data_IF_855410888518
#
_entry.id   IF_855410888518
#
_cell.length_a   1.000
_cell.length_b   1.000
_cell.length_c   1.000
_cell.angle_alpha   90.00
_cell.angle_beta   90.00
_cell.angle_gamma   90.00
#
_symmetry.space_group_name_H-M   'P 1'
#
loop_
_entity.id
_entity.type
_entity.pdbx_description
1 polymer ?
#
# COMPACT_ATOMS: atom_id res chain seq x y z
N UNK A 1 22.94 -39.10 -2.80
CA UNK A 1 21.40 -38.65 -3.23
C UNK A 1 21.52 -37.03 -3.07
N UNK A 2 21.79 -36.39 -4.03
CA UNK A 2 21.47 -34.75 -4.56
C UNK A 2 20.47 -35.20 -4.42
N UNK A 3 19.88 -34.41 -3.02
CA UNK A 3 18.13 -33.39 -2.72
C UNK A 3 17.95 -33.16 -3.91
N UNK A 4 17.10 -33.28 -4.55
CA UNK A 4 16.13 -32.85 -5.54
C UNK A 4 15.35 -32.10 -5.11
N UNK A 5 15.41 -30.68 -5.44
CA UNK A 5 14.73 -29.39 -5.23
C UNK A 5 13.71 -29.08 -3.75
N UNK A 6 14.81 -28.30 -2.58
CA UNK A 6 14.02 -28.04 -1.98
C UNK A 6 13.46 -26.56 -2.34
N UNK A 7 12.42 -26.57 -2.10
CA UNK A 7 11.53 -25.12 -2.53
C UNK A 7 12.55 -24.26 -1.99
N UNK A 8 12.25 -22.71 -3.11
CA UNK A 8 13.01 -21.94 -2.62
C UNK A 8 11.98 -20.91 -1.10
N UNK A 9 12.58 -20.69 -0.52
CA UNK A 9 11.45 -20.00 0.87
C UNK A 9 11.05 -18.51 0.79
N UNK A 10 10.17 -18.17 0.83
CA UNK A 10 10.16 -16.74 1.25
C UNK A 10 10.02 -16.48 2.78
N UNK A 11 9.12 -17.21 3.80
CA UNK A 11 8.87 -17.04 4.89
C UNK A 11 8.89 -17.92 5.21
N UNK A 12 9.16 -18.46 6.46
CA UNK A 12 8.77 -19.43 7.30
C UNK A 12 8.14 -18.57 8.83
N UNK A 13 6.95 -19.69 8.97
CA UNK A 13 5.28 -19.55 10.01
C UNK A 13 6.20 -19.47 11.61
N UNK A 14 6.34 -18.25 12.16
CA UNK A 14 7.20 -18.94 13.54
C UNK A 14 6.19 -19.61 14.83
N UNK A 15 5.02 -20.08 14.36
CA UNK A 15 4.31 -20.67 15.04
C UNK A 15 4.42 -22.30 14.96
N UNK A 16 4.42 -22.67 13.62
CA UNK A 16 4.44 -23.64 13.48
C UNK A 16 5.60 -24.12 12.48
N UNK A 17 6.53 -23.77 11.76
CA UNK A 17 7.49 -23.74 10.95
C UNK A 17 6.87 -24.01 9.49
N UNK A 18 6.54 -23.74 9.07
CA UNK A 18 5.31 -23.77 7.97
C UNK A 18 5.98 -22.79 7.45
N UNK A 19 6.18 -23.28 5.99
CA UNK A 19 6.84 -22.51 5.01
C UNK A 19 6.41 -21.83 4.14
N UNK A 20 6.57 -20.85 3.50
CA UNK A 20 5.73 -20.09 2.18
C UNK A 20 7.07 -20.57 1.18
N UNK A 21 6.08 -20.76 0.23
CA UNK A 21 7.69 -20.62 -1.25
C UNK A 21 7.45 -19.35 -1.46
N UNK A 22 8.54 -19.02 -2.24
CA UNK A 22 9.10 -17.66 -3.17
C UNK A 22 7.96 -17.88 -4.01
N UNK A 23 7.66 -18.28 -4.86
CA UNK A 23 6.22 -18.90 -5.65
C UNK A 23 5.01 -18.64 -5.08
N UNK A 24 4.49 -18.88 -4.13
CA UNK A 24 3.37 -18.50 -3.42
C UNK A 24 3.29 -17.12 -2.60
N UNK A 25 4.36 -16.90 -2.36
CA UNK A 25 4.17 -15.53 -1.95
C UNK A 25 3.98 -14.17 -3.17
N UNK A 26 5.31 -14.04 -3.90
CA UNK A 26 5.18 -13.72 -5.68
C UNK A 26 4.04 -13.59 -5.95
N UNK A 27 3.24 -14.25 -6.34
CA UNK A 27 1.54 -15.07 -6.59
C UNK A 27 0.75 -13.77 -5.82
N UNK A 28 1.19 -14.41 -4.37
CA UNK A 28 -0.09 -13.35 -3.61
C UNK A 28 -0.16 -12.06 -3.78
N UNK A 29 1.44 -11.74 -3.01
CA UNK A 29 1.16 -10.01 -3.45
C UNK A 29 1.40 -9.78 -4.61
N UNK A 30 1.30 -10.63 -6.13
CA UNK A 30 1.23 -9.79 -7.24
C UNK A 30 -0.36 -9.15 -7.39
N UNK A 31 -1.72 -10.47 -6.63
CA UNK A 31 -2.61 -10.58 -6.96
C UNK A 31 -3.21 -9.24 -5.77
N UNK A 32 -2.89 -9.12 -4.70
CA UNK A 32 -3.46 -8.31 -3.83
C UNK A 32 -2.82 -7.04 -4.55
N UNK A 33 -1.61 -6.56 -4.92
CA UNK A 33 -1.14 -5.38 -5.81
C UNK A 33 -1.87 -4.64 -6.64
N UNK A 34 -1.50 -6.02 -7.82
CA UNK A 34 -3.19 -5.69 -9.01
C UNK A 34 -4.45 -5.16 -8.29
N UNK A 35 -4.89 -5.92 -7.21
CA UNK A 35 -6.71 -5.30 -6.91
C UNK A 35 -6.48 -4.03 -6.05
N UNK A 36 -5.01 -3.68 -5.72
CA UNK A 36 -4.91 -2.29 -4.92
C UNK A 36 -4.74 -1.32 -6.34
N UNK A 37 -4.36 -1.56 -7.36
CA UNK A 37 -3.73 -0.58 -8.36
C UNK A 37 -5.28 -0.43 -9.55
N UNK A 38 -6.19 -1.76 -9.37
CA UNK A 38 -6.87 -1.29 -10.26
C UNK A 38 -7.83 -0.21 -10.02
N UNK A 39 -7.87 0.33 -8.91
CA UNK A 39 -8.58 1.40 -8.43
C UNK A 39 -7.89 2.87 -9.59
N UNK A 40 -6.88 2.40 -10.22
CA UNK A 40 -6.17 3.74 -11.33
C UNK A 40 -6.43 3.18 -12.69
N UNK A 41 -6.71 1.71 -12.51
CA UNK A 41 -6.51 1.11 -14.36
C UNK A 41 -5.28 0.76 -14.21
N UNK A 42 -4.48 0.36 -13.41
CA UNK A 42 -3.16 0.26 -13.51
C UNK A 42 -3.20 -1.50 -13.07
N UNK A 43 -3.86 -2.31 -13.12
CA UNK A 43 -4.08 -3.59 -12.23
C UNK A 43 -2.93 -4.44 -12.94
N UNK A 44 -2.56 -4.04 -14.00
CA UNK A 44 -1.10 -5.15 -14.68
C UNK A 44 0.24 -4.34 -14.20
N UNK A 45 0.51 -3.16 -13.92
CA UNK A 45 1.45 -2.70 -12.71
C UNK A 45 1.37 -2.91 -11.91
N UNK A 46 0.31 -2.67 -11.04
CA UNK A 46 -0.19 -3.54 -9.90
C UNK A 46 0.64 -5.04 -9.81
N UNK A 47 0.14 -6.02 -10.78
CA UNK A 47 0.86 -7.57 -10.61
C UNK A 47 1.90 -7.24 -10.96
N UNK A 48 2.57 -6.37 -12.07
CA UNK A 48 3.90 -6.32 -12.33
C UNK A 48 4.88 -6.50 -11.40
N UNK A 49 4.52 -5.32 -10.76
CA UNK A 49 5.93 -4.74 -9.29
C UNK A 49 5.62 -5.62 -8.35
N UNK A 50 4.61 -6.74 -8.03
CA UNK A 50 4.31 -7.29 -6.82
C UNK A 50 4.83 -8.58 -7.12
N UNK A 51 4.90 -9.27 -8.55
CA UNK A 51 5.37 -10.08 -8.92
C UNK A 51 6.79 -10.67 -8.86
N UNK A 52 7.52 -9.48 -9.26
CA UNK A 52 8.81 -8.81 -9.28
C UNK A 52 9.87 -8.14 -7.65
N UNK A 53 8.94 -7.92 -7.24
CA UNK A 53 9.76 -6.85 -5.79
C UNK A 53 10.85 -7.95 -5.06
N UNK A 54 10.58 -8.77 -4.72
CA UNK A 54 11.28 -10.02 -3.99
C UNK A 54 12.07 -11.14 -4.76
N UNK A 55 12.17 -11.05 -6.43
CA UNK A 55 12.68 -11.80 -7.44
C UNK A 55 14.03 -12.31 -7.11
N UNK A 56 14.83 -11.13 -6.26
CA UNK A 56 16.42 -11.60 -5.71
C UNK A 56 16.41 -12.31 -4.79
N UNK A 57 15.21 -12.97 -4.28
CA UNK A 57 15.39 -14.34 -3.13
C UNK A 57 15.40 -15.26 -3.43
N UNK A 58 15.83 -15.71 -4.96
CA UNK A 58 16.01 -16.77 -5.69
C UNK A 58 17.48 -16.97 -5.39
N UNK A 59 18.11 -15.88 -5.27
CA UNK A 59 19.72 -16.59 -5.14
C UNK A 59 20.26 -17.08 -4.36
N UNK A 60 21.63 -17.55 -4.67
CA UNK A 60 22.01 -18.55 -3.63
C UNK A 60 22.32 -17.69 -2.18
N UNK A 61 22.95 -16.24 -2.30
CA UNK A 61 23.53 -15.62 -1.01
C UNK A 61 22.01 -15.41 -0.12
N UNK A 62 20.63 -15.08 -0.86
CA UNK A 62 19.64 -14.99 0.03
C UNK A 62 19.49 -16.20 0.74
N UNK A 63 18.91 -17.22 -0.29
CA UNK A 63 18.08 -18.45 0.52
C UNK A 63 19.66 -19.01 1.93
N UNK A 64 20.74 -18.88 1.81
CA UNK A 64 22.10 -19.02 2.30
C UNK A 64 21.65 -17.92 3.62
N UNK A 65 21.41 -16.77 3.17
CA UNK A 65 20.72 -15.97 4.89
C UNK A 65 19.53 -16.17 5.30
N UNK A 66 18.33 -16.66 4.89
CA UNK A 66 17.29 -17.24 5.00
C UNK A 66 17.66 -18.34 5.98
N UNK A 67 18.22 -19.63 5.39
CA UNK A 67 18.61 -20.46 6.35
C UNK A 67 19.55 -20.88 7.29
N UNK A 68 20.09 -19.56 7.62
CA UNK A 68 20.84 -19.62 8.54
C UNK A 68 20.23 -18.96 9.62
N UNK A 69 19.21 -17.97 9.29
CA UNK A 69 18.12 -16.95 9.70
C UNK A 69 17.67 -18.31 10.52
N UNK A 70 17.22 -19.27 10.38
CA UNK A 70 16.53 -20.27 11.08
C UNK A 70 16.87 -21.70 11.21
N UNK A 71 18.30 -21.21 11.35
CA UNK A 71 19.36 -22.38 12.04
C UNK A 71 19.15 -23.71 11.11
N UNK A 72 19.05 -23.77 10.26
CA UNK A 72 19.17 -24.73 8.99
C UNK A 72 20.37 -25.40 8.48
N UNK A 73 21.69 -23.86 8.25
CA UNK A 73 22.87 -24.10 8.75
C UNK A 73 23.56 -23.94 9.60
N UNK A 74 24.28 -24.68 9.70
CA UNK A 74 25.55 -24.97 11.15
C UNK A 74 26.36 -23.45 10.70
N UNK A 75 26.44 -22.93 12.24
CA UNK A 75 27.08 -21.72 12.55
C UNK A 75 28.85 -21.71 11.97
N UNK A 76 29.14 -22.98 12.05
CA UNK A 76 30.44 -23.66 11.15
C UNK A 76 30.49 -24.05 9.97
N UNK A 77 29.70 -24.14 9.13
CA UNK A 77 29.13 -24.31 7.63
C UNK A 77 29.98 -23.09 6.71
N UNK A 78 30.24 -23.62 5.55
CA UNK A 78 31.57 -22.11 4.56
C UNK A 78 30.03 -21.67 4.11
N UNK A 79 28.88 -22.03 4.27
CA UNK A 79 27.96 -21.43 3.85
C UNK A 79 26.92 -20.72 4.41
N UNK A 80 27.25 -20.91 6.00
CA UNK A 80 26.29 -19.73 7.24
C UNK A 80 26.71 -18.21 7.09
N UNK A 81 25.33 -17.64 7.20
CA UNK A 81 25.76 -16.10 6.91
C UNK A 81 25.17 -15.74 8.21
N UNK A 82 25.75 -14.69 8.82
CA UNK A 82 25.37 -14.03 10.25
C UNK A 82 23.70 -13.08 9.44
N UNK A 83 23.08 -14.10 10.21
CA UNK A 83 21.41 -13.45 9.53
C UNK A 83 21.41 -12.23 10.56
N UNK A 84 21.75 -11.72 11.84
CA UNK A 84 21.61 -10.76 12.50
C UNK A 84 22.06 -9.33 12.29
N UNK A 85 23.60 -9.91 11.61
CA UNK A 85 24.91 -8.96 11.83
C UNK A 85 23.75 -8.31 10.61
N UNK A 86 23.14 -8.93 9.43
CA UNK A 86 22.98 -9.11 7.65
C UNK A 86 21.24 -8.38 7.57
N UNK A 87 20.73 -8.43 8.87
CA UNK A 87 19.27 -7.80 8.65
C UNK A 87 19.42 -6.95 7.93
N UNK A 88 18.42 -6.81 6.72
CA UNK A 88 18.67 -5.57 5.77
C UNK A 88 19.40 -4.84 4.79
N UNK A 89 20.70 -6.12 4.93
CA UNK A 89 22.05 -5.61 4.24
C UNK A 89 21.76 -6.67 2.81
N UNK A 90 21.45 -7.58 2.78
CA UNK A 90 21.43 -8.52 2.01
C UNK A 90 20.31 -8.42 0.49
N UNK A 91 20.63 -7.41 -0.87
CA UNK A 91 19.95 -6.86 -1.60
C UNK A 91 19.16 -8.39 -2.35
N UNK A 92 18.47 -8.09 -2.22
CA UNK A 92 16.77 -8.72 -2.88
C UNK A 92 15.85 -8.17 -3.75
N UNK A 93 15.91 -6.75 -3.90
CA UNK A 93 15.64 -6.16 -4.33
C UNK A 93 15.76 -5.50 -5.55
N UNK A 94 17.32 -5.58 -5.88
CA UNK A 94 17.95 -4.87 -7.25
C UNK A 94 17.24 -6.09 -8.80
N UNK A 95 17.29 -7.01 -8.20
CA UNK A 95 17.25 -8.38 -9.53
C UNK A 95 16.03 -8.17 -10.12
N UNK A 96 14.66 -8.01 -9.36
CA UNK A 96 13.29 -7.76 -9.70
C UNK A 96 13.39 -6.03 -10.84
N UNK A 97 13.57 -5.12 -10.17
CA UNK A 97 14.10 -4.04 -10.90
C UNK A 97 14.72 -4.19 -12.38
N UNK A 98 15.90 -4.90 -12.03
CA UNK A 98 16.94 -5.09 -13.44
C UNK A 98 16.09 -5.92 -14.70
N UNK A 99 15.41 -6.36 -14.09
CA UNK A 99 14.89 -7.92 -14.62
C UNK A 99 13.81 -6.94 -15.86
N UNK A 100 12.79 -6.33 -15.45
CA UNK A 100 11.99 -5.09 -15.96
C UNK A 100 12.63 -3.96 -16.60
N UNK A 101 13.63 -3.59 -16.14
CA UNK A 101 14.16 -2.49 -17.19
C UNK A 101 14.85 -2.76 -18.16
N UNK A 102 15.66 -4.35 -18.05
CA UNK A 102 16.54 -4.48 -19.01
C UNK A 102 15.78 -4.82 -20.41
N UNK A 103 13.82 -5.04 -20.25
CA UNK A 103 13.58 -5.70 -21.37
C UNK A 103 12.45 -4.63 -21.46
N UNK A 104 11.97 -3.57 -20.74
CA UNK A 104 11.40 -2.21 -21.72
C UNK A 104 12.10 -1.51 -21.96
N UNK A 105 13.11 -1.30 -21.08
CA UNK A 105 13.57 0.30 -21.37
C UNK A 105 14.51 1.15 -22.73
N UNK A 106 14.57 -0.50 -23.92
CA UNK A 106 15.05 -0.26 -24.94
C UNK A 106 14.16 -0.22 -26.20
N UNK A 107 13.08 -0.57 -25.71
CA UNK A 107 11.65 -0.73 -26.39
C UNK A 107 11.05 0.11 -26.98
N UNK A 108 11.14 1.39 -26.55
CA UNK A 108 10.64 2.90 -26.77
C UNK A 108 10.48 3.80 -25.40
N UNK A 109 9.89 4.86 -26.01
CA UNK A 109 9.91 6.10 -25.07
C UNK A 109 8.99 5.63 -23.84
N UNK A 110 7.68 5.20 -23.71
CA UNK A 110 6.68 5.07 -23.11
C UNK A 110 7.02 3.35 -22.52
N UNK A 111 7.53 2.81 -22.97
CA UNK A 111 8.01 1.31 -21.87
C UNK A 111 8.94 1.60 -21.51
N UNK A 112 10.33 2.46 -21.66
CA UNK A 112 11.15 2.92 -20.42
C UNK A 112 10.70 3.68 -19.72
N UNK A 113 9.47 4.88 -19.70
CA UNK A 113 9.38 5.79 -18.48
C UNK A 113 8.44 4.73 -17.63
N UNK A 114 7.20 3.69 -18.24
CA UNK A 114 6.84 2.44 -17.43
C UNK A 114 7.92 1.98 -16.62
N UNK A 115 8.97 1.25 -17.70
CA UNK A 115 10.17 0.49 -16.43
C UNK A 115 10.62 1.59 -15.42
N UNK A 116 11.04 2.64 -15.38
CA UNK A 116 11.41 3.36 -14.56
C UNK A 116 10.60 3.71 -13.56
N UNK A 117 9.05 3.63 -13.76
CA UNK A 117 8.43 3.95 -12.49
C UNK A 117 8.38 2.39 -11.61
N UNK A 118 8.58 1.39 -12.63
CA UNK A 118 8.15 0.03 -11.87
C UNK A 118 9.32 -0.21 -11.45
N UNK A 119 10.69 -0.22 -11.99
CA UNK A 119 11.82 -0.60 -10.94
C UNK A 119 12.09 0.01 -10.14
N UNK A 120 11.67 1.73 -10.29
CA UNK A 120 11.68 2.51 -9.12
C UNK A 120 10.94 1.66 -7.43
N UNK A 121 9.83 1.36 -8.13
CA UNK A 121 9.02 0.79 -6.36
C UNK A 121 9.65 -0.44 -6.75
N UNK A 122 10.25 -1.12 -7.08
CA UNK A 122 10.45 -2.83 -6.88
C UNK A 122 12.12 -2.28 -5.85
N UNK A 123 12.89 -1.35 -6.52
CA UNK A 123 13.74 -1.22 -5.83
C UNK A 123 14.31 -0.49 -4.46
N UNK A 124 12.85 0.16 -4.01
CA UNK A 124 12.85 0.65 -3.11
C UNK A 124 12.00 0.16 -1.87
N UNK A 125 11.82 -1.10 -2.42
CA UNK A 125 10.49 -1.89 -1.18
C UNK A 125 10.43 -2.06 -0.07
N UNK A 126 12.12 -2.30 0.54
CA UNK A 126 12.77 -2.37 1.94
C UNK A 126 13.19 -1.09 2.55
N UNK A 127 13.49 0.20 1.17
CA UNK A 127 13.88 1.61 1.87
C UNK A 127 13.30 2.38 2.22
N UNK A 128 12.24 2.20 1.70
CA UNK A 128 11.23 3.59 1.20
C UNK A 128 11.81 4.08 -0.09
N UNK A 129 11.18 4.74 -1.28
CA UNK A 129 11.61 5.43 -2.45
C UNK A 129 13.07 6.05 -2.00
N UNK A 130 13.46 5.88 -3.35
CA UNK A 130 15.22 6.07 -3.29
C UNK A 130 15.27 7.60 -3.55
N UNK A 131 16.49 8.21 -3.49
CA UNK A 131 16.63 9.03 -3.87
C UNK A 131 17.32 8.56 -5.79
N UNK A 132 16.61 8.98 -6.43
CA UNK A 132 17.48 8.68 -7.95
C UNK A 132 18.85 9.57 -8.14
N UNK A 133 18.58 10.54 -7.58
CA UNK A 133 19.78 11.64 -8.02
C UNK A 133 20.51 11.59 -6.50
N UNK A 134 21.91 12.35 -6.47
CA UNK A 134 22.64 12.39 -5.03
C UNK A 134 23.46 13.25 -5.68
N UNK A 135 24.01 14.61 -4.79
CA UNK A 135 24.87 15.31 -5.06
C UNK A 135 25.86 14.75 -4.35
N UNK A 136 26.95 14.95 -4.90
CA UNK A 136 28.57 14.34 -4.71
C UNK A 136 29.23 15.10 -4.21
N UNK A 137 30.27 15.41 -3.27
CA UNK A 137 31.21 16.32 -2.55
C UNK A 137 31.54 17.02 -3.36
N UNK A 138 32.32 16.41 -4.78
CA UNK A 138 32.86 17.33 -6.24
C UNK A 138 31.51 18.15 -6.69
N UNK A 139 30.02 18.04 -6.56
CA UNK A 139 29.44 19.11 -7.08
C UNK A 139 29.10 18.44 -8.51
N UNK A 140 29.65 16.52 -9.00
CA UNK A 140 29.05 15.92 -9.72
C UNK A 140 27.58 15.36 -9.44
N UNK A 141 26.43 15.48 -10.14
CA UNK A 141 25.00 14.68 -9.74
C UNK A 141 25.15 13.41 -10.28
N UNK A 142 25.11 12.43 -9.36
CA UNK A 142 25.10 11.02 -9.57
C UNK A 142 23.47 10.28 -9.44
N UNK A 143 23.69 9.97 -11.02
CA UNK A 143 22.59 9.09 -11.15
C UNK A 143 22.86 7.74 -10.80
N UNK A 144 21.70 7.75 -8.90
CA UNK A 144 21.33 7.08 -8.14
C UNK A 144 20.93 5.60 -9.03
N UNK A 145 19.71 6.12 -9.82
CA UNK A 145 18.39 4.68 -10.43
C UNK A 145 19.55 3.95 -11.64
N UNK A 146 19.95 4.49 -12.40
CA UNK A 146 20.99 4.12 -13.17
C UNK A 146 22.11 3.32 -12.62
N UNK A 147 23.13 3.92 -11.52
CA UNK A 147 23.87 3.25 -11.01
C UNK A 147 23.16 1.85 -10.12
N UNK A 148 22.02 2.27 -9.92
CA UNK A 148 21.42 0.55 -9.31
C UNK A 148 21.26 -0.26 -10.48
N UNK A 149 20.55 0.23 -11.66
CA UNK A 149 20.00 -0.64 -12.72
C UNK A 149 21.14 -0.76 -13.25
N UNK A 150 22.86 -1.05 -12.98
CA UNK A 150 23.67 -0.92 -13.92
C UNK A 150 24.81 -1.76 -12.60
N UNK A 151 23.88 -2.47 -11.49
CA UNK A 151 24.46 -3.03 -10.22
C UNK A 151 25.05 -4.48 -11.20
N UNK A 152 26.32 -5.18 -11.09
CA UNK A 152 26.87 -6.09 -11.68
C UNK A 152 26.33 -7.42 -10.98
N UNK A 153 26.54 -8.57 -11.89
CA UNK A 153 25.66 -9.79 -11.66
C UNK A 153 25.93 -10.43 -10.07
N UNK A 154 27.59 -10.70 -9.51
CA UNK A 154 28.02 -10.71 -8.49
C UNK A 154 27.47 -9.63 -7.31
N UNK A 155 26.76 -8.96 -7.57
CA UNK A 155 25.87 -8.20 -6.47
C UNK A 155 24.40 -8.15 -6.42
N UNK A 156 24.12 -8.53 -7.56
CA UNK A 156 22.17 -8.33 -7.81
C UNK A 156 21.89 -9.80 -8.41
N UNK A 157 22.73 -10.55 -8.95
CA UNK A 157 22.68 -12.06 -9.07
C UNK A 157 20.73 -12.58 -10.14
N UNK A 158 21.27 -11.07 -10.92
CA UNK A 158 20.03 -11.08 -11.79
C UNK A 158 19.88 -12.49 -12.84
N UNK A 159 21.34 -12.76 -13.50
CA UNK A 159 20.99 -14.27 -14.46
C UNK A 159 20.82 -15.56 -13.55
N UNK A 160 21.72 -15.56 -12.05
CA UNK A 160 21.23 -16.79 -11.21
C UNK A 160 19.46 -17.14 -10.96
N UNK A 161 19.09 -15.59 -10.34
CA UNK A 161 17.64 -15.44 -9.87
C UNK A 161 16.90 -16.00 -11.43
N UNK A 162 16.78 -15.35 -12.66
CA UNK A 162 16.35 -15.01 -14.08
C UNK A 162 16.49 -17.28 -14.42
N UNK A 163 17.40 -17.65 -13.93
CA UNK A 163 17.59 -19.73 -14.38
C UNK A 163 17.07 -20.13 -12.99
N UNK A 164 16.89 -19.51 -11.80
CA UNK A 164 16.25 -20.47 -10.67
C UNK A 164 14.49 -20.26 -10.65
N UNK A 165 14.13 -19.04 -11.62
CA UNK A 165 12.71 -18.63 -11.43
C UNK A 165 11.66 -19.62 -11.75
N UNK A 166 10.57 -19.99 -11.18
CA UNK A 166 9.39 -20.77 -11.38
C UNK A 166 8.89 -20.66 -12.20
N UNK A 167 8.52 -21.24 -13.18
CA UNK A 167 8.07 -21.51 -14.69
C UNK A 167 6.54 -20.42 -14.51
N UNK A 168 5.83 -20.35 -13.65
CA UNK A 168 5.12 -20.02 -13.45
C UNK A 168 4.99 -18.37 -13.46
N UNK A 169 5.55 -17.87 -12.61
CA UNK A 169 6.30 -16.47 -12.40
C UNK A 169 7.43 -16.17 -13.95
N UNK A 170 7.70 -17.16 -14.52
CA UNK A 170 7.85 -16.93 -15.72
C UNK A 170 7.01 -16.54 -16.65
N UNK A 171 6.46 -17.17 -16.86
CA UNK A 171 5.43 -17.44 -17.96
C UNK A 171 4.56 -16.13 -17.68
N UNK A 172 3.93 -16.11 -16.49
CA UNK A 172 3.49 -14.85 -16.36
C UNK A 172 3.52 -13.43 -16.07
N UNK A 173 5.09 -13.49 -15.94
CA UNK A 173 6.33 -12.07 -15.86
C UNK A 173 6.38 -11.89 -17.91
N UNK A 174 6.04 -12.84 -18.22
CA UNK A 174 6.23 -12.71 -19.84
C UNK A 174 5.16 -11.85 -20.53
N UNK A 175 3.95 -12.64 -19.77
CA UNK A 175 2.30 -12.12 -20.86
C UNK A 175 2.69 -10.65 -19.88
N UNK A 176 2.91 -10.23 -19.29
CA UNK A 176 2.69 -8.88 -18.49
C UNK A 176 3.56 -7.87 -19.59
N UNK A 177 4.61 -8.27 -19.62
CA UNK A 177 5.57 -7.39 -20.68
C UNK A 177 5.49 -7.12 -22.24
N UNK A 178 4.37 -8.23 -22.59
CA UNK A 178 3.79 -8.43 -23.63
C UNK A 178 2.66 -7.63 -24.23
N UNK A 179 2.18 -7.64 -22.90
CA UNK A 179 0.76 -6.50 -22.72
C UNK A 179 0.80 -5.45 -23.53
N UNK A 180 0.13 -4.94 -24.18
CA UNK A 180 -0.14 -3.81 -25.23
C UNK A 180 -0.69 -2.96 -23.97
N UNK A 181 -1.27 -2.71 -23.19
CA UNK A 181 -2.20 -2.10 -21.73
C UNK A 181 -1.32 -1.96 -20.82
N UNK A 182 0.09 -2.77 -20.72
CA UNK A 182 0.79 -2.39 -19.59
C UNK A 182 1.51 -0.89 -19.43
N UNK A 183 2.01 -0.38 -20.70
CA UNK A 183 2.50 0.77 -20.82
C UNK A 183 1.80 1.70 -21.00
N UNK A 184 0.65 1.56 -21.89
CA UNK A 184 -0.12 2.26 -22.69
C UNK A 184 -1.27 2.71 -21.10
N UNK A 185 -1.73 2.32 -20.38
CA UNK A 185 -2.37 2.74 -19.28
C UNK A 185 -1.66 3.62 -18.44
N UNK A 186 -0.47 3.26 -18.03
CA UNK A 186 0.61 4.09 -17.19
C UNK A 186 0.85 5.45 -18.00
N UNK A 187 1.07 5.71 -19.42
CA UNK A 187 1.13 6.79 -20.26
C UNK A 187 -0.15 7.53 -20.27
N UNK A 188 -1.13 6.97 -20.12
CA UNK A 188 -2.68 7.40 -20.29
C UNK A 188 -3.23 8.20 -19.57
N UNK A 189 -2.30 7.69 -17.68
CA UNK A 189 -2.23 8.38 -16.26
C UNK A 189 -1.96 9.24 -16.72
N UNK A 190 -0.06 9.51 -16.67
CA UNK A 190 0.04 10.78 -16.78
C UNK A 190 -0.11 11.84 -17.71
N UNK A 191 -0.43 11.52 -19.11
CA UNK A 191 -0.75 12.30 -19.79
C UNK A 191 -2.53 12.89 -19.22
N UNK A 192 -3.17 12.51 -18.58
CA UNK A 192 -4.04 12.56 -18.09
C UNK A 192 -3.77 13.70 -16.34
N UNK A 193 -2.99 13.37 -16.10
CA UNK A 193 -2.30 14.33 -15.21
C UNK A 193 -1.88 15.39 -15.53
N UNK A 194 -1.53 15.56 -16.99
CA UNK A 194 -0.91 16.62 -17.32
C UNK A 194 -1.93 17.62 -17.99
N UNK A 195 -2.46 16.99 -18.28
CA UNK A 195 -4.25 17.72 -19.05
C UNK A 195 -5.32 18.00 -18.22
N UNK A 196 -5.71 17.26 -17.14
CA UNK A 196 -5.76 18.34 -16.06
C UNK A 196 -5.48 19.17 -14.79
N UNK A 197 -4.06 19.53 -15.15
CA UNK A 197 -3.29 20.78 -14.54
C UNK A 197 -2.79 21.69 -15.11
N UNK A 198 -3.41 21.89 -16.48
CA UNK A 198 -3.26 22.53 -17.33
C UNK A 198 -1.47 23.77 -17.24
N UNK A 199 -0.66 23.21 -17.01
CA UNK A 199 0.80 24.03 -17.22
C UNK A 199 1.36 24.21 -15.81
N UNK A 200 0.57 24.18 -14.70
CA UNK A 200 1.49 23.54 -13.14
C UNK A 200 3.25 22.77 -13.25
N UNK A 201 4.04 23.05 -14.20
CA UNK A 201 5.29 21.81 -14.29
C UNK A 201 5.55 21.33 -12.45
N UNK A 202 5.43 22.13 -12.03
CA UNK A 202 5.96 21.68 -10.26
C UNK A 202 4.62 20.84 -9.89
N UNK A 203 3.27 21.48 -10.14
CA UNK A 203 2.08 20.41 -9.96
C UNK A 203 2.05 18.77 -10.73
N UNK A 204 2.45 19.48 -11.75
CA UNK A 204 3.01 17.84 -12.61
C UNK A 204 3.13 16.62 -12.00
N UNK A 205 5.18 17.39 -11.50
CA UNK A 205 5.85 16.59 -11.25
C UNK A 205 5.31 16.25 -10.00
N UNK A 206 5.12 16.56 -9.08
CA UNK A 206 4.19 16.15 -7.36
C UNK A 206 2.93 15.18 -7.80
N UNK A 207 2.52 15.32 -8.66
CA UNK A 207 1.05 14.54 -8.76
C UNK A 207 1.85 13.03 -9.28
N UNK A 208 2.53 13.35 -10.84
CA UNK A 208 3.44 11.85 -10.93
C UNK A 208 4.21 11.76 -9.87
N UNK A 209 4.59 12.29 -9.29
CA UNK A 209 5.09 11.52 -7.77
C UNK A 209 4.22 10.92 -6.95
N UNK A 210 3.00 11.34 -6.35
CA UNK A 210 1.94 10.77 -5.93
C UNK A 210 1.40 9.39 -6.60
N UNK A 211 1.82 9.29 -7.90
CA UNK A 211 1.12 8.45 -8.33
C UNK A 211 2.36 7.18 -8.14
N UNK A 212 3.92 7.34 -8.17
CA UNK A 212 4.75 6.42 -8.03
C UNK A 212 4.34 6.36 -6.43
N UNK A 213 4.19 6.47 -5.47
CA UNK A 213 4.02 6.79 -4.53
C UNK A 213 2.46 5.64 -3.76
N UNK A 214 1.30 5.83 -4.67
CA UNK A 214 0.50 5.10 -4.46
C UNK A 214 0.93 3.53 -4.99
N UNK A 215 1.58 3.52 -6.44
CA UNK A 215 2.37 2.41 -6.69
C UNK A 215 3.04 1.33 -5.44
N UNK A 216 3.90 1.80 -5.38
CA UNK A 216 4.94 1.61 -4.00
C UNK A 216 3.79 1.63 -3.22
N UNK A 217 2.67 2.28 -2.31
CA UNK A 217 2.09 1.49 -1.42
C UNK A 217 1.23 0.70 -2.16
N UNK A 218 0.45 0.04 -3.05
CA UNK A 218 0.13 -1.00 -3.24
C UNK A 218 1.09 -2.10 -2.74
N UNK A 219 2.35 -2.31 -3.76
CA UNK A 219 3.55 -3.25 -3.40
C UNK A 219 3.54 -3.47 -1.90
N UNK A 220 3.79 -2.45 -0.63
CA UNK A 220 4.02 -2.66 0.46
C UNK A 220 3.11 -2.88 1.06
N UNK A 221 1.70 -2.75 0.87
CA UNK A 221 0.78 -2.92 1.90
C UNK A 221 0.33 -4.29 1.15
N UNK A 222 0.23 -4.87 -0.01
CA UNK A 222 0.11 -6.53 -0.56
C UNK A 222 1.27 -6.78 0.32
N UNK A 223 2.70 -6.81 0.16
CA UNK A 223 3.60 -7.62 0.78
C UNK A 223 3.43 -7.67 2.23
N UNK A 224 3.29 -6.61 2.89
CA UNK A 224 2.82 -7.11 4.20
C UNK A 224 1.63 -7.55 4.38
N UNK A 225 0.19 -7.57 3.53
CA UNK A 225 -0.69 -8.14 3.71
C UNK A 225 -0.90 -9.20 3.90
N UNK A 226 0.10 -10.19 2.64
CA UNK A 226 0.40 -11.17 2.14
C UNK A 226 1.21 -12.45 3.56
N UNK A 227 2.52 -11.51 3.68
CA UNK A 227 2.89 -12.01 4.81
C UNK A 227 2.04 -11.87 6.14
N UNK A 228 1.17 -11.19 6.95
CA UNK A 228 0.60 -10.93 7.90
C UNK A 228 -0.30 -12.28 7.62
N UNK A 229 -1.02 -12.83 6.78
CA UNK A 229 -2.05 -13.61 5.73
C UNK A 229 -1.07 -14.67 6.21
N UNK A 230 0.00 -15.03 5.84
CA UNK A 230 0.76 -16.77 5.83
C UNK A 230 1.06 -16.55 7.45
N UNK A 231 1.23 -15.32 7.98
CA UNK A 231 1.78 -15.78 9.31
C UNK A 231 0.40 -16.03 10.23
N UNK A 232 -0.84 -15.39 10.34
CA UNK A 232 -1.90 -15.58 11.11
C UNK A 232 -3.24 -16.24 9.74
N UNK A 233 -3.32 -17.55 9.53
CA UNK A 233 -4.44 -17.60 8.86
C UNK A 233 -5.75 -17.24 9.36
N UNK A 234 -5.92 -17.28 10.40
CA UNK A 234 -7.32 -17.33 11.10
C UNK A 234 -7.75 -15.48 11.33
N UNK A 235 -6.74 -14.77 11.29
CA UNK A 235 -6.76 -13.19 10.76
C UNK A 235 -6.78 -12.98 9.57
N UNK A 236 -6.51 -13.48 8.51
CA UNK A 236 -6.76 -13.61 6.94
C UNK A 236 -8.18 -13.71 7.03
N UNK A 237 -8.56 -15.13 6.92
CA UNK A 237 -10.47 -15.41 6.98
C UNK A 237 -11.15 -14.23 7.59
N UNK A 238 -10.47 -13.42 8.81
CA UNK A 238 -11.91 -12.05 9.15
C UNK A 238 -11.60 -11.41 8.57
N UNK A 239 -10.59 -10.58 7.36
CA UNK A 239 -10.88 -9.81 6.70
C UNK A 239 -11.88 -9.51 5.67
N UNK A 240 -12.37 -8.32 5.52
CA UNK A 240 -13.80 -8.23 5.10
C UNK A 240 -13.84 -7.67 3.27
N UNK A 241 -12.61 -7.45 3.11
CA UNK A 241 -12.12 -7.10 1.89
C UNK A 241 -13.11 -6.53 1.15
N UNK A 242 -13.89 -5.18 1.31
CA UNK A 242 -14.54 -4.02 0.76
C UNK A 242 -15.73 -4.93 1.57
N UNK A 243 -16.62 -5.59 2.12
CA UNK A 243 -17.84 -6.35 2.39
C UNK A 243 -17.87 -5.88 3.52
N UNK A 244 -17.98 -4.48 3.83
CA UNK A 244 -18.29 -3.63 5.28
C UNK A 244 -19.47 -3.11 5.14
N UNK A 245 -20.39 -3.08 6.42
CA UNK A 245 -21.77 -2.48 6.63
C UNK A 245 -21.63 -1.48 5.50
N UNK A 246 -23.14 -1.46 4.73
CA UNK A 246 -23.48 -0.83 4.08
C UNK A 246 -23.53 1.37 4.30
N UNK A 247 -23.09 2.13 3.90
CA UNK A 247 -23.80 3.84 4.19
C UNK A 247 -25.49 3.59 4.64
N UNK A 248 -25.64 3.03 3.75
CA UNK A 248 -27.63 2.96 4.01
C UNK A 248 -27.81 2.60 5.73
N UNK A 249 -26.93 1.54 6.03
CA UNK A 249 -27.28 1.17 7.61
C UNK A 249 -26.75 2.06 8.46
N UNK A 250 -25.30 2.70 8.07
CA UNK A 250 -25.01 3.86 9.02
C UNK A 250 -25.80 5.10 8.86
N UNK A 251 -26.31 5.50 8.11
CA UNK A 251 -26.76 6.52 7.84
C UNK A 251 -28.54 6.01 9.13
N UNK A 252 -29.26 5.21 8.44
CA UNK A 252 -30.47 5.26 9.35
C UNK A 252 -29.99 4.70 10.72
N UNK A 253 -28.98 4.34 11.10
CA UNK A 253 -28.57 4.43 12.77
C UNK A 253 -28.30 6.06 13.35
N UNK A 254 -27.13 6.43 12.05
CA UNK A 254 -27.19 8.23 12.78
C UNK A 254 -28.38 9.38 12.77
N UNK A 255 -29.53 8.58 11.80
CA UNK A 255 -30.45 9.12 11.68
C UNK A 255 -32.05 8.62 12.62
N UNK A 256 -31.63 7.98 13.06
CA UNK A 256 -32.41 7.10 14.84
C UNK A 256 -32.01 8.06 15.54
N UNK A 257 -30.71 7.99 15.98
CA UNK A 257 -30.21 9.33 16.83
C UNK A 257 -30.18 10.55 16.81
N UNK A 258 -30.19 10.86 15.54
CA UNK A 258 -30.80 12.64 15.73
C UNK A 258 -32.25 12.88 15.61
N UNK A 259 -33.14 11.73 15.33
CA UNK A 259 -34.15 12.00 15.84
C UNK A 259 -34.70 11.95 17.37
N UNK A 260 -33.70 11.32 17.69
CA UNK A 260 -33.82 10.99 19.73
C UNK A 260 -34.05 12.54 20.00
N UNK A 261 -33.52 13.23 19.96
CA UNK A 261 -32.93 14.96 20.06
C UNK A 261 -34.46 15.84 20.39
N UNK A 262 -34.69 16.50 21.33
CA UNK A 262 -35.22 17.07 21.46
C UNK A 262 -35.56 18.51 20.99
N UNK A 263 -36.42 19.15 20.28
CA UNK A 263 -35.89 20.40 19.65
C UNK A 263 -37.17 21.46 20.49
N UNK A 264 -36.51 21.62 21.84
CA UNK A 264 -37.40 22.35 22.60
C UNK A 264 -36.61 23.74 23.36
N UNK A 265 -35.85 23.73 22.91
CA UNK A 265 -34.85 24.66 23.04
C UNK A 265 -34.30 25.86 21.84
N UNK A 266 -34.18 27.17 21.89
CA UNK A 266 -33.15 27.85 20.38
C UNK A 266 -32.70 27.24 20.42
N UNK A 267 -31.47 26.92 21.26
CA UNK A 267 -30.25 26.01 20.79
C UNK A 267 -30.24 24.76 20.14
N UNK A 268 -31.34 23.71 20.46
CA UNK A 268 -31.45 22.90 20.43
C UNK A 268 -32.33 22.83 18.56
N UNK A 269 -32.98 24.23 17.98
CA UNK A 269 -33.44 24.33 17.05
C UNK A 269 -31.93 24.70 16.06
N UNK A 270 -31.39 25.52 16.85
CA UNK A 270 -30.15 26.03 15.80
C UNK A 270 -29.19 24.54 15.58
N UNK A 271 -29.09 23.99 16.50
CA UNK A 271 -28.31 22.61 16.30
C UNK A 271 -28.65 21.53 14.99
N UNK A 272 -30.05 21.71 15.20
CA UNK A 272 -31.26 20.82 13.91
C UNK A 272 -30.98 21.06 12.71
N UNK A 273 -30.90 22.91 12.68
CA UNK A 273 -30.74 23.73 11.40
C UNK A 273 -29.49 23.65 10.76
N UNK A 274 -28.03 23.19 11.61
CA UNK A 274 -26.82 23.05 11.63
C UNK A 274 -26.82 21.83 10.87
N UNK A 275 -27.49 20.78 11.30
CA UNK A 275 -27.52 19.54 10.95
C UNK A 275 -27.89 18.92 9.53
N UNK A 276 -29.25 19.76 9.14
CA UNK A 276 -30.19 19.97 8.45
C UNK A 276 -29.20 20.36 6.84
N UNK A 277 -28.88 21.36 7.08
CA UNK A 277 -27.77 22.64 6.55
C UNK A 277 -26.27 21.22 6.16
N UNK A 278 -26.09 20.69 6.75
CA UNK A 278 -24.91 19.54 6.38
C UNK A 278 -25.98 18.28 5.85
N UNK A 279 -26.45 17.91 6.14
CA UNK A 279 -27.42 16.38 5.44
C UNK A 279 -27.30 17.58 3.33
N UNK A 280 -28.12 18.72 3.25
CA UNK A 280 -28.13 19.59 2.32
C UNK A 280 -27.13 19.47 1.18
N UNK A 281 -26.06 19.62 2.36
CA UNK A 281 -24.60 19.73 1.30
C UNK A 281 -24.27 18.90 1.29
N UNK A 282 -24.48 17.51 1.44
CA UNK A 282 -23.45 16.25 1.60
C UNK A 282 -23.71 15.87 -0.17
N UNK A 283 -25.22 16.49 -0.97
CA UNK A 283 -25.19 15.41 -2.33
C UNK A 283 -25.07 17.02 -3.30
N UNK A 284 -23.86 17.67 -2.43
CA UNK A 284 -22.94 18.64 -3.68
C UNK A 284 -21.89 17.82 -4.41
N UNK A 285 -21.03 18.66 -5.47
CA UNK A 285 -20.38 17.43 -6.25
C UNK A 285 -18.97 17.58 -5.15
N UNK A 286 -17.77 16.41 -5.50
CA UNK A 286 -16.50 16.49 -4.23
C UNK A 286 -15.72 17.48 -4.63
N UNK A 287 -15.43 17.86 -3.07
CA UNK A 287 -14.55 19.06 -2.93
C UNK A 287 -14.12 19.68 -1.53
N UNK A 288 -13.48 20.94 -1.48
CA UNK A 288 -13.44 21.06 -0.33
C UNK A 288 -14.93 21.78 0.56
N UNK A 289 -15.11 21.72 1.49
CA UNK A 289 -16.23 21.90 2.53
C UNK A 289 -15.65 22.87 3.54
N UNK A 290 -16.19 24.01 4.16
CA UNK A 290 -16.06 24.22 5.51
C UNK A 290 -17.11 24.66 6.42
N UNK A 291 -17.20 23.91 7.53
CA UNK A 291 -18.14 23.82 8.54
C UNK A 291 -17.51 24.89 9.58
N UNK A 292 -17.82 26.40 10.26
CA UNK A 292 -17.88 27.49 11.49
C UNK A 292 -18.80 27.22 11.77
N UNK A 293 -18.98 26.48 13.01
CA UNK A 293 -19.98 26.37 14.23
C UNK A 293 -19.05 26.10 15.16
N UNK A 294 -19.36 27.37 16.65
CA UNK A 294 -18.97 27.42 17.55
C UNK A 294 -18.68 26.26 18.58
N UNK A 295 -18.31 25.93 19.68
CA UNK A 295 -17.77 24.78 20.42
C UNK A 295 -19.62 24.53 21.29
N UNK A 296 -20.04 23.34 21.22
CA UNK A 296 -21.15 23.14 21.51
C UNK A 296 -22.43 23.35 20.95
N UNK A 297 -22.04 23.60 19.24
CA UNK A 297 -22.94 23.70 18.34
C UNK A 297 -23.11 22.11 17.28
N UNK A 298 -22.54 21.25 17.91
CA UNK A 298 -22.97 20.13 17.08
C UNK A 298 -22.25 19.88 16.03
N UNK A 299 -21.13 20.34 16.02
CA UNK A 299 -20.50 19.48 14.81
C UNK A 299 -20.11 17.98 14.50
N UNK A 300 -19.93 17.69 15.50
CA UNK A 300 -19.63 16.22 15.40
C UNK A 300 -20.29 15.44 14.58
N UNK A 301 -21.53 15.33 14.94
CA UNK A 301 -22.93 14.58 14.57
C UNK A 301 -22.99 15.17 13.25
N UNK A 302 -23.07 16.43 13.08
CA UNK A 302 -22.94 17.34 12.02
C UNK A 302 -22.87 16.98 10.49
N UNK A 303 -21.06 16.60 10.61
CA UNK A 303 -20.04 16.46 10.35
C UNK A 303 -20.30 14.82 9.74
N UNK A 304 -20.44 14.12 10.53
CA UNK A 304 -20.14 12.90 10.16
C UNK A 304 -22.03 12.58 9.26
N UNK A 305 -23.02 12.67 9.91
CA UNK A 305 -24.09 12.86 8.84
C UNK A 305 -23.57 13.67 7.42
N UNK A 306 -22.83 14.65 7.18
CA UNK A 306 -22.69 15.21 6.09
C UNK A 306 -21.60 13.93 5.23
N UNK A 307 -20.54 13.56 6.27
CA UNK A 307 -19.84 12.45 5.76
C UNK A 307 -20.31 10.99 5.09
N UNK A 308 -20.75 10.31 6.31
CA UNK A 308 -21.83 9.08 5.60
C UNK A 308 -22.45 9.35 4.36
N UNK A 309 -23.78 10.73 4.11
CA UNK A 309 -24.42 10.88 3.15
C UNK A 309 -23.41 11.30 1.81
N UNK A 310 -22.60 12.22 1.95
CA UNK A 310 -21.74 12.22 0.82
C UNK A 310 -21.03 11.11 0.30
N UNK A 311 -20.48 10.12 1.35
CA UNK A 311 -19.57 8.76 1.01
C UNK A 311 -20.95 7.90 0.33
N UNK A 312 -21.90 8.07 0.60
CA UNK A 312 -23.05 7.27 -0.19
C UNK A 312 -23.08 7.88 -1.58
N UNK A 313 -23.64 9.17 -1.70
CA UNK A 313 -23.95 10.09 -2.95
C UNK A 313 -23.01 9.32 -4.18
N UNK A 314 -21.73 9.66 -3.70
CA UNK A 314 -20.91 10.12 -4.69
C UNK A 314 -19.79 8.31 -4.28
N UNK A 315 -20.58 6.98 -3.94
CA UNK A 315 -20.04 5.47 -4.19
C UNK A 315 -17.96 5.84 -3.63
N UNK A 316 -18.28 6.43 -2.50
CA UNK A 316 -17.04 6.33 -1.72
C UNK A 316 -16.91 5.50 -1.14
N UNK A 317 -15.62 4.66 -0.63
CA UNK A 317 -15.78 3.63 0.13
C UNK A 317 -15.07 4.09 1.95
N UNK A 318 -14.73 5.52 2.07
CA UNK A 318 -13.85 5.35 3.76
C UNK A 318 -14.38 6.81 4.08
N UNK A 319 -14.52 6.88 5.45
CA UNK A 319 -14.14 8.38 5.80
C UNK A 319 -13.26 8.14 6.63
N UNK A 320 -12.17 9.29 6.47
CA UNK A 320 -10.97 9.34 7.29
C UNK A 320 -10.77 10.54 8.40
N UNK A 321 -11.35 10.34 9.94
CA UNK A 321 -11.48 11.64 10.47
C UNK A 321 -10.18 12.10 11.04
N UNK A 322 -10.03 13.26 11.19
CA UNK A 322 -8.91 13.66 11.76
C UNK A 322 -8.92 14.62 12.58
N UNK A 323 -8.94 14.59 13.94
CA UNK A 323 -8.33 15.58 15.18
C UNK A 323 -7.42 16.07 15.95
N UNK A 324 -7.11 16.89 15.90
CA UNK A 324 -6.02 17.40 17.34
C UNK A 324 -6.93 16.75 18.56
N UNK A 325 -5.69 16.37 19.36
CA UNK A 325 -5.27 15.59 20.45
C UNK A 325 -6.03 14.23 20.55
N UNK A 326 -5.42 13.23 21.44
CA UNK A 326 -5.96 12.10 21.25
C UNK A 326 -7.16 11.72 22.36
N UNK A 327 -7.33 12.48 23.53
CA UNK A 327 -8.42 12.72 24.39
C UNK A 327 -9.35 13.09 23.87
N UNK A 328 -9.21 13.96 22.72
CA UNK A 328 -10.84 14.47 21.68
C UNK A 328 -10.76 13.42 20.51
N UNK A 329 -9.85 12.63 20.23
CA UNK A 329 -10.67 11.40 19.60
C UNK A 329 -11.16 10.69 20.06
N UNK A 330 -10.37 9.84 21.66
CA UNK A 330 -11.28 8.57 21.80
C UNK A 330 -12.57 8.86 22.23
N UNK A 331 -12.95 10.01 22.85
CA UNK A 331 -14.42 10.72 23.09
C UNK A 331 -15.52 10.55 22.08
N UNK A 332 -14.93 11.68 20.53
CA UNK A 332 -15.46 11.34 19.15
C UNK A 332 -15.58 9.85 18.80
N UNK A 333 -14.76 8.84 18.98
CA UNK A 333 -14.63 7.40 18.69
C UNK A 333 -16.00 6.93 19.26
N UNK A 334 -15.88 6.73 20.42
CA UNK A 334 -16.80 6.22 21.28
C UNK A 334 -18.17 6.83 21.35
N UNK A 335 -18.58 8.27 21.09
CA UNK A 335 -19.76 8.38 20.73
C UNK A 335 -20.12 7.78 19.64
N UNK A 336 -19.41 8.05 17.94
CA UNK A 336 -19.62 7.26 16.79
C UNK A 336 -19.51 5.53 17.19
N UNK A 337 -18.92 5.17 17.77
CA UNK A 337 -19.15 3.92 17.72
C UNK A 337 -20.84 3.28 18.33
N UNK A 338 -21.19 4.02 19.63
CA UNK A 338 -22.24 3.92 20.30
C UNK A 338 -23.19 4.26 19.40
N UNK A 339 -23.29 5.00 17.96
CA UNK A 339 -23.75 5.44 16.77
C UNK A 339 -24.14 4.36 16.18
N UNK A 340 -23.01 3.97 15.49
CA UNK A 340 -22.90 2.95 14.62
C UNK A 340 -22.81 2.05 14.40
N UNK A 341 -22.63 1.66 16.09
CA UNK A 341 -21.89 -0.25 15.93
C UNK A 341 -22.64 -0.73 17.68
N UNK A 342 -24.31 0.14 16.92
CA UNK A 342 -25.30 -0.61 18.09
C UNK A 342 -24.88 -2.03 18.76
N UNK A 343 -24.95 -2.40 19.95
CA UNK A 343 -25.10 -3.74 20.31
C UNK A 343 -25.90 -4.75 19.77
N UNK A 344 -25.40 -5.84 19.87
CA UNK A 344 -26.55 -7.03 18.77
C UNK A 344 -26.75 -6.41 17.58
N UNK A 345 -25.56 -5.71 16.79
CA UNK A 345 -26.08 -5.52 15.58
C UNK A 345 -26.18 -6.68 14.38
N UNK A 346 -25.32 -7.33 15.11
CA UNK A 346 -24.58 -8.39 14.06
C UNK A 346 -23.86 -7.95 12.81
N UNK A 347 -22.88 -6.86 12.92
CA UNK A 347 -21.94 -6.28 11.52
C UNK A 347 -20.97 -6.96 11.57
N UNK A 348 -20.31 -7.74 10.96
CA UNK A 348 -18.94 -8.45 10.92
C UNK A 348 -18.09 -7.28 10.58
N UNK A 349 -17.53 -7.66 12.25
CA UNK A 349 -16.07 -6.69 12.36
C UNK A 349 -16.52 -5.02 13.26
N UNK A 350 -15.35 -4.14 12.97
CA UNK A 350 -15.52 -3.02 13.75
C UNK A 350 -15.56 -1.82 12.67
N UNK A 351 -16.57 -0.93 12.59
CA UNK A 351 -17.13 0.19 12.00
C UNK A 351 -16.08 1.13 11.80
N UNK A 352 -15.70 1.70 13.43
CA UNK A 352 -15.24 2.70 13.87
C UNK A 352 -14.04 2.37 14.49
N UNK A 353 -12.26 2.56 13.54
CA UNK A 353 -11.22 2.28 13.35
C UNK A 353 -10.66 3.43 14.52
N UNK A 354 -9.58 2.95 15.47
CA UNK A 354 -8.94 4.32 16.15
C UNK A 354 -7.49 4.17 15.77
N UNK A 355 -6.59 4.81 14.97
CA UNK A 355 -5.38 4.88 15.49
C UNK A 355 -5.10 6.04 16.06
N UNK A 356 -3.84 5.95 16.88
CA UNK A 356 -2.83 7.00 17.49
C UNK A 356 -1.88 6.97 17.34
N UNK A 357 -1.14 8.10 16.42
CA UNK A 357 0.17 8.16 16.28
C UNK A 357 0.63 9.37 17.26
N UNK A 358 1.71 8.65 18.34
CA UNK A 358 2.33 9.86 19.38
C UNK A 358 3.88 10.17 18.75
N UNK A 359 4.36 10.98 19.29
CA UNK A 359 5.45 11.50 18.91
C UNK A 359 6.78 10.73 18.45
N UNK A 360 6.85 10.71 17.12
CA UNK A 360 8.57 9.88 16.37
C UNK A 360 9.48 10.48 17.31
N UNK A 361 10.39 9.09 17.41
CA UNK A 361 11.97 9.33 18.16
C UNK A 361 11.91 10.05 17.88
N UNK A 362 13.38 10.82 18.29
CA UNK A 362 13.98 11.96 18.35
C UNK A 362 14.82 11.65 16.81
N UNK A 363 14.92 10.88 16.90
CA UNK A 363 15.94 10.37 15.29
C UNK A 363 14.82 9.94 14.69
N UNK A 364 14.59 10.11 13.10
CA UNK A 364 14.00 9.44 12.14
C UNK A 364 15.02 8.65 11.25
N UNK A 365 14.50 7.15 11.74
CA UNK A 365 15.06 6.56 10.56
C UNK A 365 14.04 5.71 9.68
N UNK A 366 14.50 5.31 8.59
CA UNK A 366 13.76 4.34 7.46
C UNK A 366 12.64 2.92 8.47
N UNK A 367 12.94 2.94 9.17
CA UNK A 367 11.97 2.75 10.17
C UNK A 367 11.00 2.93 11.49
N UNK A 368 11.33 4.26 11.31
CA UNK A 368 10.52 4.65 12.49
C UNK A 368 10.29 6.23 12.50
#
# INVERSE_FOLDING_TARGET
MVDSDAAVIAHQREKDGAKQTLQQHLLGVANLSKTAAAKLGLDEVGELIGLLHDLGKYSKEFQDYINSALGNIDPDADDYVDAKGKKGKVDHSTAGAQAIWDELSKQGQSQSITAQILALCIASHHSGLIDCIEATPKATVWDKFSGRMKKPEDRAHLQEVLSKMDEDIRQRFRQLIESATLHTSVINTLVDINKKNQGGALTVSFKQGLLIRLLFSCLIDADRVDTADFESPVAAQKRLNGRYTAFSTLIDRLETKLASFKVDTDVNKIRKQISDHCLQRAGSKPGIFTLSVPTGGGKTLASLRFALNHAQTHELERIIYIIPFTSIIDQNAEETRKILEPQGCGDEGNIVLEHHSNLTPEEQTWKT
#
